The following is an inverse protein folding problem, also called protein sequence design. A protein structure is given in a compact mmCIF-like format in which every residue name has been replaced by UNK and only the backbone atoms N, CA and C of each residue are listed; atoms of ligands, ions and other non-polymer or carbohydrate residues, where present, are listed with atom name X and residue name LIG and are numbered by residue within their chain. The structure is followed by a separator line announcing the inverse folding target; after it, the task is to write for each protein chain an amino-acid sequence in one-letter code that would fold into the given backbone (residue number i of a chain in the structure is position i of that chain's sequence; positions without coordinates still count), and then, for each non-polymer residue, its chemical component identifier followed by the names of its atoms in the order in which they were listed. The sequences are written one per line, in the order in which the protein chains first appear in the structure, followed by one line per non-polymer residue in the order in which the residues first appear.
data_IF_536787432721
#
_entry.id   IF_536787432721
#
_cell.length_a   1.000
_cell.length_b   1.000
_cell.length_c   1.000
_cell.angle_alpha   90.00
_cell.angle_beta   90.00
_cell.angle_gamma   90.00
#
_symmetry.space_group_name_H-M   'P 1'
#
loop_
_entity.id
_entity.type
_entity.pdbx_description
1 polymer ?
#
# COMPACT_ATOMS: atom_id res chain seq x y z
N UNK A 1 -15.31 -28.92 44.04
CA UNK A 1 -15.04 -29.23 42.29
C UNK A 1 -13.57 -28.08 42.34
N UNK A 2 -12.58 -28.39 41.60
CA UNK A 2 -11.70 -27.19 41.40
C UNK A 2 -11.91 -26.34 40.01
N UNK A 3 -11.75 -25.12 40.37
CA UNK A 3 -11.73 -24.47 39.10
C UNK A 3 -10.64 -24.62 38.05
N UNK A 4 -10.34 -24.99 36.22
CA UNK A 4 -9.56 -24.98 35.72
C UNK A 4 -9.42 -23.61 35.41
N UNK A 5 -8.08 -23.17 35.66
CA UNK A 5 -6.74 -21.95 35.24
C UNK A 5 -6.68 -22.48 33.73
N UNK A 6 -7.11 -21.39 33.07
CA UNK A 6 -7.16 -21.36 31.47
C UNK A 6 -6.30 -20.25 31.59
N UNK A 7 -5.50 -20.97 30.95
CA UNK A 7 -3.93 -20.27 30.70
C UNK A 7 -4.23 -19.54 29.57
N UNK A 8 -4.38 -17.89 29.35
CA UNK A 8 -4.16 -17.55 28.09
C UNK A 8 -2.96 -17.08 27.51
N UNK A 9 -2.68 -18.43 26.47
CA UNK A 9 -1.69 -17.89 25.66
C UNK A 9 -2.13 -17.17 24.87
N UNK A 10 -1.13 -15.73 25.31
CA UNK A 10 -1.21 -14.36 24.46
C UNK A 10 -0.18 -15.21 23.26
N UNK A 11 -0.83 -15.92 21.94
CA UNK A 11 -0.01 -15.89 20.71
C UNK A 11 0.27 -14.51 20.21
N UNK A 12 1.17 -14.33 19.94
CA UNK A 12 2.07 -13.09 20.04
C UNK A 12 1.50 -12.86 17.75
N UNK A 13 0.19 -12.38 17.64
CA UNK A 13 0.18 -12.04 16.45
C UNK A 13 1.40 -11.73 15.69
N UNK A 14 2.43 -12.24 14.79
CA UNK A 14 2.99 -11.41 14.24
C UNK A 14 1.63 -11.16 12.70
N UNK A 15 1.57 -9.90 13.08
CA UNK A 15 0.22 -9.35 12.46
C UNK A 15 0.81 -9.43 10.73
N UNK A 16 0.17 -10.51 9.94
CA UNK A 16 0.19 -10.91 8.45
C UNK A 16 -0.52 -9.25 7.75
N UNK A 17 0.19 -8.81 7.01
CA UNK A 17 -0.15 -7.43 6.97
C UNK A 17 -1.14 -7.55 5.74
N UNK A 18 -1.54 -8.70 5.32
CA UNK A 18 -2.33 -9.19 4.55
C UNK A 18 -4.08 -9.79 5.42
N UNK A 19 -3.75 -10.14 6.94
CA UNK A 19 -4.96 -10.40 7.71
C UNK A 19 -5.28 -8.57 7.79
N UNK A 20 -4.21 -7.85 7.98
CA UNK A 20 -4.34 -6.72 8.62
C UNK A 20 -5.00 -5.48 7.69
N UNK A 21 -4.73 -5.58 6.59
CA UNK A 21 -5.80 -4.78 5.47
C UNK A 21 -6.81 -5.60 5.43
N UNK A 22 -7.13 -6.73 4.72
CA UNK A 22 -8.30 -7.45 5.35
C UNK A 22 -9.93 -7.22 6.38
N UNK A 23 -9.00 -7.03 7.85
CA UNK A 23 -9.59 -6.58 8.71
C UNK A 23 -9.72 -5.11 8.88
N UNK A 24 -8.82 -4.55 7.95
CA UNK A 24 -8.96 -2.78 8.28
C UNK A 24 -10.51 -2.51 7.23
N UNK A 25 -10.67 -3.40 6.25
CA UNK A 25 -12.09 -3.35 5.27
C UNK A 25 -13.32 -3.71 5.73
N UNK A 26 -13.19 -4.57 6.61
CA UNK A 26 -14.58 -4.76 7.12
C UNK A 26 -14.83 -4.58 8.48
N UNK A 27 -14.08 -4.16 9.58
CA UNK A 27 -14.61 -3.36 11.25
C UNK A 27 -13.71 -2.18 11.13
N UNK A 28 -14.85 -1.06 12.12
CA UNK A 28 -14.11 0.08 12.31
C UNK A 28 -13.22 -0.69 13.85
N UNK A 29 -11.99 -0.66 13.52
CA UNK A 29 -11.13 -0.78 15.00
C UNK A 29 -11.16 -0.03 15.89
N UNK A 30 -11.43 -0.96 16.89
CA UNK A 30 -11.28 -0.26 18.55
C UNK A 30 -10.13 -0.44 18.88
N UNK A 31 -9.11 -0.54 18.32
CA UNK A 31 -7.17 0.01 19.44
C UNK A 31 -6.65 1.29 18.60
N UNK A 32 -6.01 1.79 20.03
CA UNK A 32 -5.05 3.19 19.86
C UNK A 32 -3.63 2.80 19.48
N UNK A 33 -3.95 1.70 18.66
CA UNK A 33 -3.29 1.39 17.89
C UNK A 33 -2.88 1.82 16.45
N UNK A 34 -1.69 3.12 15.93
CA UNK A 34 -1.67 3.86 15.00
C UNK A 34 -1.25 2.51 13.98
N UNK A 35 -2.42 1.61 12.98
CA UNK A 35 -2.35 0.87 11.83
C UNK A 35 -1.83 1.53 10.78
N UNK A 36 -1.94 2.93 10.77
CA UNK A 36 -1.84 3.53 9.38
C UNK A 36 0.23 3.62 9.66
N UNK A 37 0.45 3.99 10.76
CA UNK A 37 2.45 3.93 10.91
C UNK A 37 3.00 2.20 10.73
N UNK A 38 1.65 1.20 11.70
CA UNK A 38 2.77 -0.29 10.94
C UNK A 38 2.64 -0.65 9.70
N UNK A 39 1.65 -0.42 9.14
CA UNK A 39 1.68 -0.50 7.50
C UNK A 39 2.77 0.06 6.70
N UNK A 40 3.35 1.37 7.14
CA UNK A 40 3.81 2.43 6.74
C UNK A 40 5.57 1.79 6.96
N UNK A 41 5.62 0.94 7.85
CA UNK A 41 6.80 0.28 8.87
C UNK A 41 7.21 -0.65 8.25
N UNK A 42 6.09 -1.52 7.89
CA UNK A 42 6.11 -2.73 7.32
C UNK A 42 6.74 -2.39 6.17
N UNK A 43 6.69 -1.19 5.02
CA UNK A 43 6.54 -1.68 3.87
C UNK A 43 8.05 -0.86 3.76
N UNK A 44 8.19 -0.14 4.59
CA UNK A 44 9.66 0.90 4.37
C UNK A 44 10.78 -0.23 4.80
N UNK A 45 9.96 -0.95 5.86
CA UNK A 45 11.25 -2.60 6.35
C UNK A 45 11.89 -2.91 5.27
N UNK A 46 10.66 -3.60 4.71
CA UNK A 46 10.44 -4.64 3.62
C UNK A 46 11.22 -4.49 1.96
N UNK A 47 11.19 -3.02 1.64
CA UNK A 47 11.39 -2.59 0.52
C UNK A 47 12.87 -1.61 0.30
N UNK A 48 12.72 -1.40 -1.24
CA UNK A 48 14.11 -0.51 -1.15
C UNK A 48 13.40 0.93 -0.94
N UNK A 49 13.81 1.92 -0.35
CA UNK A 49 13.42 3.85 -0.57
C UNK A 49 14.14 4.47 -1.21
N UNK A 50 14.08 3.65 -2.40
CA UNK A 50 14.65 4.41 -3.53
C UNK A 50 13.66 4.52 -5.15
N UNK A 51 13.98 5.68 -5.74
CA UNK A 51 13.20 5.10 -7.15
C UNK A 51 13.33 3.81 -7.79
N UNK A 52 12.03 3.29 -8.22
CA UNK A 52 12.26 2.43 -9.39
C UNK A 52 11.76 2.41 -10.50
N UNK A 53 12.73 1.78 -11.71
CA UNK A 53 11.91 1.32 -12.87
C UNK A 53 10.60 0.55 -12.52
N UNK A 54 9.47 0.65 -13.71
CA UNK A 54 8.37 -0.72 -13.59
C UNK A 54 9.14 -1.92 -13.47
N UNK A 55 10.28 -2.06 -14.20
CA UNK A 55 10.80 -3.45 -13.96
C UNK A 55 11.24 -4.14 -13.11
N UNK A 56 12.49 -3.12 -11.95
CA UNK A 56 12.31 -3.21 -10.63
C UNK A 56 11.20 -3.24 -10.12
N UNK A 57 9.99 -2.47 -10.07
CA UNK A 57 8.74 -2.62 -9.66
C UNK A 57 7.89 -4.61 -9.25
N UNK A 58 7.95 -4.63 -10.87
CA UNK A 58 7.58 -5.62 -11.29
C UNK A 58 8.10 -7.24 -10.68
N UNK A 59 9.55 -6.87 -10.80
CA UNK A 59 10.61 -7.98 -9.85
C UNK A 59 10.19 -7.96 -8.31
N UNK A 60 10.36 -6.77 -7.96
CA UNK A 60 9.84 -6.51 -6.35
C UNK A 60 8.84 -7.48 -6.30
N UNK A 61 7.59 -7.38 -6.52
CA UNK A 61 6.67 -7.83 -6.34
C UNK A 61 6.19 -9.04 -6.87
N UNK A 62 7.21 -9.77 -7.30
CA UNK A 62 6.90 -11.05 -8.17
C UNK A 62 5.70 -11.17 -8.95
N UNK A 63 6.01 -10.10 -9.70
CA UNK A 63 4.61 -10.11 -11.25
C UNK A 63 5.37 -10.05 -12.58
N UNK A 64 4.71 -9.93 -13.62
CA UNK A 64 5.18 -10.26 -14.58
C UNK A 64 4.98 -8.54 -15.00
N UNK A 65 5.71 -7.91 -15.57
CA UNK A 65 5.64 -6.47 -16.31
C UNK A 65 4.02 -5.88 -17.12
N UNK A 66 3.52 -7.30 -17.36
CA UNK A 66 2.03 -7.08 -18.11
C UNK A 66 1.11 -6.68 -17.17
N UNK A 67 1.39 -6.94 -15.90
CA UNK A 67 0.96 -6.89 -14.50
C UNK A 67 0.78 -5.54 -14.00
N UNK A 68 1.54 -4.92 -13.77
CA UNK A 68 2.40 -3.87 -13.42
C UNK A 68 1.51 -2.42 -14.40
N UNK A 69 1.42 -3.18 -15.49
CA UNK A 69 0.71 -2.28 -16.78
C UNK A 69 -1.01 -2.53 -16.79
N UNK A 70 -0.93 -3.64 -16.62
CA UNK A 70 -2.81 -3.67 -16.04
C UNK A 70 -3.25 -3.07 -15.11
N UNK A 71 -2.60 -3.28 -14.10
CA UNK A 71 -2.69 -1.88 -12.76
C UNK A 71 -2.85 -0.79 -13.09
N UNK A 72 -1.42 0.01 -13.90
CA UNK A 72 -1.84 1.44 -14.58
C UNK A 72 -3.15 1.73 -14.77
N UNK A 73 -3.14 1.12 -15.96
CA UNK A 73 -4.49 1.19 -17.11
C UNK A 73 -5.83 0.84 -16.69
N UNK A 74 -5.90 -0.03 -15.56
CA UNK A 74 -7.31 -0.85 -14.81
C UNK A 74 -7.66 -0.15 -13.59
N UNK A 75 -6.61 0.25 -12.58
CA UNK A 75 -6.83 0.37 -11.16
C UNK A 75 -6.65 2.18 -11.02
N UNK A 76 -5.22 2.54 -11.84
CA UNK A 76 -4.82 3.76 -11.39
C UNK A 76 -5.25 5.36 -12.53
N UNK A 77 -5.38 4.45 -14.03
CA UNK A 77 -5.81 5.27 -14.68
C UNK A 77 -7.28 4.58 -15.65
N UNK A 78 -8.12 3.90 -14.82
CA UNK A 78 -9.63 3.38 -15.08
C UNK A 78 -10.47 4.76 -15.70
N UNK A 79 -11.02 3.90 -16.88
CA UNK A 79 -11.96 5.07 -17.42
C UNK A 79 -12.92 5.83 -16.70
N UNK A 80 -13.61 7.05 -16.70
CA UNK A 80 -14.26 7.75 -15.67
C UNK A 80 -14.53 7.41 -15.11
N UNK A 81 -14.98 6.97 -12.95
CA UNK A 81 -15.43 6.48 -12.24
C UNK A 81 -15.17 7.69 -11.42
N UNK A 82 -16.09 8.07 -10.46
CA UNK A 82 -15.57 8.45 -8.88
C UNK A 82 -14.40 8.84 -8.24
N UNK A 83 -13.94 7.56 -8.11
CA UNK A 83 -12.59 6.78 -7.35
C UNK A 83 -11.08 7.35 -8.23
N UNK A 84 -11.45 7.29 -9.59
CA UNK A 84 -10.52 7.56 -10.76
C UNK A 84 -9.36 8.51 -10.49
N UNK A 85 -10.31 10.11 -10.33
CA UNK A 85 -9.68 11.13 -9.96
C UNK A 85 -9.05 11.55 -8.25
N UNK A 86 -9.43 10.40 -7.57
CA UNK A 86 -8.68 10.43 -6.19
C UNK A 86 -6.99 9.40 -7.09
N UNK A 87 -7.75 8.67 -7.29
CA UNK A 87 -6.29 7.69 -7.55
C UNK A 87 -5.26 7.68 -8.64
N UNK A 88 -5.68 8.72 -9.19
CA UNK A 88 -4.91 9.62 -10.99
C UNK A 88 -3.93 10.59 -9.96
N UNK A 89 -5.28 10.91 -9.33
CA UNK A 89 -4.92 12.88 -8.05
C UNK A 89 -3.29 12.25 -7.78
N UNK A 90 -3.23 11.13 -6.53
CA UNK A 90 -2.34 10.65 -5.56
C UNK A 90 -1.48 10.07 -6.42
N UNK A 91 -1.35 9.32 -7.31
CA UNK A 91 -0.60 8.28 -7.96
C UNK A 91 0.50 9.77 -9.24
N UNK A 92 0.12 10.54 -9.77
CA UNK A 92 0.89 11.15 -9.99
C UNK A 92 1.32 12.66 -9.82
N UNK A 93 0.24 12.90 -8.56
CA UNK A 93 0.36 14.07 -7.85
C UNK A 93 0.34 15.65 -8.98
N UNK A 94 -0.36 16.20 -8.68
CA UNK A 94 -0.77 17.84 -9.36
C UNK A 94 0.03 18.49 -10.45
N UNK A 95 1.54 17.64 -10.43
CA UNK A 95 2.74 18.49 -11.40
C UNK A 95 2.98 16.97 -11.92
N UNK A 96 2.96 15.85 -11.96
CA UNK A 96 3.30 15.04 -13.02
C UNK A 96 2.73 14.67 -14.67
N UNK A 97 2.38 15.40 -15.05
CA UNK A 97 1.76 14.93 -16.28
C UNK A 97 2.05 13.72 -17.15
N UNK A 98 0.51 13.12 -17.49
CA UNK A 98 0.35 11.86 -18.13
C UNK A 98 1.18 11.50 -18.96
N UNK A 99 1.20 10.23 -19.31
CA UNK A 99 2.45 9.57 -19.12
C UNK A 99 2.89 9.04 -20.78
N UNK A 100 3.40 10.32 -21.51
CA UNK A 100 3.71 10.46 -22.49
C UNK A 100 5.87 10.52 -22.46
N UNK A 101 6.41 10.79 -21.48
CA UNK A 101 7.89 10.84 -21.35
C UNK A 101 8.30 9.92 -21.22
N UNK A 102 9.31 9.21 -21.46
CA UNK A 102 10.38 8.71 -21.03
C UNK A 102 10.70 8.32 -19.73
N UNK A 103 10.71 6.87 -19.16
CA UNK A 103 11.00 6.61 -18.03
C UNK A 103 11.53 7.93 -17.14
N UNK A 104 10.70 8.25 -16.59
CA UNK A 104 11.34 9.00 -14.94
C UNK A 104 10.81 7.48 -13.67
N UNK A 105 11.74 7.17 -13.37
CA UNK A 105 11.74 6.30 -12.55
C UNK A 105 10.37 6.81 -11.23
N UNK A 106 9.81 5.33 -10.97
CA UNK A 106 8.50 5.96 -10.00
C UNK A 106 9.36 6.17 -8.46
N UNK A 107 8.29 7.34 -8.11
CA UNK A 107 8.98 7.73 -6.50
C UNK A 107 8.59 6.56 -5.44
N UNK A 108 9.29 6.75 -4.24
CA UNK A 108 8.98 5.49 -3.29
C UNK A 108 7.62 5.62 -2.78
N UNK A 109 6.64 6.81 -3.18
CA UNK A 109 5.03 6.66 -2.75
C UNK A 109 4.29 5.99 -4.10
N UNK A 110 4.63 6.21 -5.53
CA UNK A 110 4.47 5.00 -6.29
C UNK A 110 4.63 3.58 -6.19
N UNK A 111 5.75 3.48 -5.78
CA UNK A 111 6.40 1.79 -5.38
C UNK A 111 4.73 1.30 -4.42
N UNK A 112 5.04 2.52 -3.30
CA UNK A 112 3.73 1.85 -2.57
C UNK A 112 2.48 2.13 -2.72
N UNK A 113 2.15 2.78 -3.59
CA UNK A 113 0.60 2.55 -4.51
C UNK A 113 0.75 1.10 -5.34
N UNK A 114 1.71 0.67 -5.41
CA UNK A 114 1.93 -1.19 -6.42
C UNK A 114 1.95 -1.63 -5.37
N UNK A 115 2.25 -1.80 -3.93
CA UNK A 115 2.62 -2.27 -3.40
C UNK A 115 1.28 -2.54 -2.33
N UNK A 116 0.24 -1.47 -2.41
CA UNK A 116 -0.92 -1.64 -2.30
C UNK A 116 -2.19 -2.44 -3.29
N UNK A 117 -1.60 -2.27 -4.17
CA UNK A 117 -2.48 -2.94 -5.15
C UNK A 117 -2.35 -4.36 -5.14
N UNK A 118 -0.83 -4.85 -5.10
CA UNK A 118 -0.97 -6.13 -4.71
C UNK A 118 -1.19 -6.95 -3.68
N UNK A 119 -1.43 -6.01 -2.41
CA UNK A 119 -1.91 -6.62 -1.22
C UNK A 119 -3.44 -6.91 -1.64
N UNK A 120 -4.10 -5.79 -2.11
CA UNK A 120 -5.60 -5.57 -2.67
C UNK A 120 -6.08 -6.59 -3.60
N UNK A 121 -4.97 -7.36 -4.68
CA UNK A 121 -5.44 -8.21 -5.35
C UNK A 121 -5.28 -9.97 -4.98
N UNK A 122 -4.41 -9.93 -3.79
CA UNK A 122 -4.54 -10.71 -2.87
C UNK A 122 -5.95 -11.73 -2.23
N UNK A 123 -6.94 -10.25 -2.20
CA UNK A 123 -8.23 -10.59 -1.55
C UNK A 123 -9.34 -10.38 -2.54
N UNK A 124 -9.26 -9.75 -3.27
CA UNK A 124 -10.16 -9.38 -4.65
C UNK A 124 -9.89 -10.02 -5.72
N UNK A 125 -10.58 -10.82 -6.77
CA UNK A 125 -10.12 -11.18 -8.08
C UNK A 125 -10.30 -10.08 -9.15
N UNK A 126 -10.66 -8.79 -9.20
CA UNK A 126 -11.56 -8.17 -10.47
C UNK A 126 -10.60 -7.10 -10.06
N UNK A 127 -10.47 -6.34 -11.23
CA UNK A 127 -10.01 -4.73 -10.93
C UNK A 127 -10.62 -4.13 -11.11
N UNK A 128 -11.57 -4.18 -11.27
CA UNK A 128 -13.35 -3.26 -11.03
C UNK A 128 -13.25 -3.18 -9.24
N UNK A 129 -13.12 -4.39 -8.34
CA UNK A 129 -13.57 -4.68 -7.24
C UNK A 129 -12.60 -3.94 -6.77
N UNK A 130 -10.64 -3.77 -7.20
CA UNK A 130 -9.57 -3.24 -6.78
C UNK A 130 -9.86 -1.60 -6.52
N UNK A 131 -10.56 -0.85 -7.70
CA UNK A 131 -10.77 0.65 -7.66
C UNK A 131 -10.97 0.85 -6.05
N UNK A 132 -11.94 0.72 -5.84
CA UNK A 132 -13.11 1.59 -4.67
C UNK A 132 -12.46 0.93 -3.39
N UNK A 133 -11.62 -0.23 -3.51
CA UNK A 133 -10.64 -0.28 -2.30
C UNK A 133 -10.00 0.19 -2.07
N UNK A 134 -8.77 0.47 -3.36
CA UNK A 134 -7.81 1.25 -2.93
C UNK A 134 -7.89 3.43 -3.15
N UNK A 135 -9.26 3.60 -3.75
CA UNK A 135 -9.52 5.03 -3.39
C UNK A 135 -9.92 4.93 -1.92
N UNK A 136 -10.41 3.99 -1.24
CA UNK A 136 -10.33 4.09 0.22
C UNK A 136 -9.10 4.18 0.97
N UNK A 137 -8.84 3.47 0.44
CA UNK A 137 -6.96 3.33 1.29
C UNK A 137 -6.39 4.39 0.93
N UNK A 138 -6.39 5.20 -0.31
CA UNK A 138 -5.50 6.63 -0.42
C UNK A 138 -6.21 7.34 0.34
N UNK A 139 -7.05 7.60 0.41
CA UNK A 139 -8.01 8.35 1.48
C UNK A 139 -7.29 8.39 2.86
N UNK A 140 -7.01 7.73 3.62
CA UNK A 140 -6.71 6.85 4.55
C UNK A 140 -4.61 7.03 4.60
N UNK A 141 -4.72 7.03 3.67
CA UNK A 141 -2.66 6.88 3.49
C UNK A 141 -2.39 7.86 2.69
N UNK A 142 -2.77 9.37 2.85
CA UNK A 142 -2.68 10.58 2.29
C UNK A 142 -0.68 10.78 2.22
N UNK A 143 -0.65 11.27 0.65
CA UNK A 143 0.67 11.40 0.45
C UNK A 143 1.32 12.40 1.29
N UNK A 144 1.03 13.45 2.23
CA UNK A 144 1.47 14.20 2.87
C UNK A 144 2.42 13.12 4.18
N UNK A 145 1.17 12.27 4.80
CA UNK A 145 1.94 11.58 6.03
C UNK A 145 2.32 10.73 5.78
N UNK A 146 2.50 9.95 4.87
CA UNK A 146 4.00 8.75 3.76
C UNK A 146 4.64 9.57 4.02
N UNK A 147 5.17 11.02 3.05
CA UNK A 147 6.50 11.43 3.31
C UNK A 147 7.09 11.98 4.75
N UNK A 148 5.96 12.26 5.36
CA UNK A 148 6.33 12.58 7.27
C UNK A 148 6.99 11.68 7.62
N UNK A 149 6.04 10.04 7.25
CA UNK A 149 6.67 9.01 8.04
C UNK A 149 8.03 8.10 7.34
N UNK A 150 8.27 8.53 6.12
CA UNK A 150 9.31 7.76 5.36
C UNK A 150 10.28 8.98 5.96
N UNK A 151 10.13 10.20 6.20
CA UNK A 151 11.66 11.09 6.52
C UNK A 151 11.66 10.71 8.05
N UNK A 152 10.62 10.54 8.85
CA UNK A 152 10.80 9.98 10.50
C UNK A 152 11.59 8.76 10.10
N UNK A 153 11.15 7.60 9.55
CA UNK A 153 11.96 6.41 9.40
C UNK A 153 13.57 6.63 8.82
N UNK A 154 13.82 7.55 7.87
CA UNK A 154 15.08 7.72 7.39
C UNK A 154 15.68 7.96 7.94
N UNK A 155 15.37 9.12 8.72
CA UNK A 155 16.32 9.77 10.05
C UNK A 155 16.84 8.97 11.46
N UNK A 156 15.88 8.05 11.91
CA UNK A 156 15.79 6.87 12.38
C UNK A 156 16.79 6.25 12.21
N UNK A 157 17.32 5.29 11.06
CA UNK A 157 17.96 4.53 10.40
C UNK A 157 19.12 4.62 9.03
N UNK A 158 19.45 6.16 9.27
CA UNK A 158 20.99 6.74 9.01
C UNK A 158 22.04 6.65 9.52
N UNK A 159 21.89 5.73 10.57
CA UNK A 159 23.39 5.36 11.76
C UNK A 159 24.17 3.78 11.21
N UNK A 160 23.86 3.44 9.72
CA UNK A 160 24.66 2.29 9.65
C UNK A 160 25.33 2.43 8.17
#
# INVERSE_FOLDING_TARGET
MPAKNITYHTETYVANPVVTLAVMTTQPYKSGLDITAQIYSNFFSNNPLRKMTRTEVANLLDVCRQTIYDWQTQVIDPAPHEHAVIISGEFYSKNNKRPRKRLRGLSVHQVFIFWLISQIMLVVTTYDAAIPLLGRMLEMFPKEDFDVQLSKYLKRHRHY
#
